data_IF_720484940070
#
_entry.id   IF_720484940070
#
_cell.length_a   1.000
_cell.length_b   1.000
_cell.length_c   1.000
_cell.angle_alpha   90.00
_cell.angle_beta   90.00
_cell.angle_gamma   90.00
#
_symmetry.space_group_name_H-M   'P 1'
#
loop_
_entity.id
_entity.type
_entity.pdbx_description
1 polymer ?
#
# COMPACT_ATOMS: atom_id res chain seq x y z
N UNK A 1 -19.04 -7.15 -10.43
CA UNK A 1 -19.45 -5.58 -11.09
C UNK A 1 -19.38 -4.65 -9.68
N UNK A 2 -18.65 -3.38 -9.90
CA UNK A 2 -18.71 -2.50 -9.13
C UNK A 2 -19.57 -2.28 -8.33
N UNK A 3 -19.74 -2.08 -7.30
CA UNK A 3 -20.61 -2.26 -6.25
C UNK A 3 -21.35 -0.62 -6.59
N UNK A 4 -22.51 -0.10 -6.69
CA UNK A 4 -23.56 0.92 -6.95
C UNK A 4 -23.35 2.13 -5.86
N UNK A 5 -22.42 1.69 -5.00
CA UNK A 5 -22.47 2.23 -3.53
C UNK A 5 -21.07 1.85 -2.57
N UNK A 6 -21.06 2.64 -1.16
CA UNK A 6 -20.60 2.01 -0.37
C UNK A 6 -21.63 0.90 0.98
N UNK A 7 -20.69 0.60 1.66
CA UNK A 7 -21.78 -0.39 2.46
C UNK A 7 -21.26 0.13 3.86
N UNK A 8 -22.55 0.02 5.03
CA UNK A 8 -22.34 0.44 5.86
C UNK A 8 -21.80 -0.59 6.82
N UNK A 9 -21.39 -0.47 8.09
CA UNK A 9 -21.11 -1.98 8.93
C UNK A 9 -21.11 -1.07 10.70
N UNK A 10 -21.51 -1.64 11.61
CA UNK A 10 -20.84 -1.00 12.80
C UNK A 10 -19.71 -2.24 13.25
N UNK A 11 -18.82 -1.29 13.77
CA UNK A 11 -17.85 -2.19 14.59
C UNK A 11 -17.76 -1.20 15.83
N UNK A 12 -17.95 -2.39 17.07
CA UNK A 12 -17.94 -1.89 18.27
C UNK A 12 -19.41 -0.95 18.81
N UNK A 13 -20.25 -0.44 17.95
CA UNK A 13 -20.56 0.45 18.62
C UNK A 13 -20.75 1.64 17.53
N UNK A 14 -19.47 1.90 16.53
CA UNK A 14 -19.29 2.48 15.05
C UNK A 14 -19.75 2.33 14.03
N UNK A 15 -20.32 3.29 13.66
CA UNK A 15 -20.82 2.91 12.42
C UNK A 15 -19.55 3.59 11.32
N UNK A 16 -19.30 2.87 10.54
CA UNK A 16 -18.77 2.44 9.49
C UNK A 16 -18.76 2.78 7.95
N UNK A 17 -18.35 3.72 7.25
CA UNK A 17 -18.70 3.35 5.73
C UNK A 17 -17.36 2.65 5.55
N UNK A 18 -17.90 1.16 4.31
CA UNK A 18 -16.82 0.75 3.62
C UNK A 18 -17.24 0.91 2.08
N UNK A 19 -15.36 0.64 1.56
CA UNK A 19 -15.40 1.26 0.03
C UNK A 19 -14.77 0.18 -0.36
N UNK A 20 -14.99 -0.47 -0.93
CA UNK A 20 -14.38 -1.50 -1.98
C UNK A 20 -13.16 -0.93 -3.36
N UNK A 21 -12.34 -1.24 -3.87
CA UNK A 21 -11.71 -0.79 -4.81
C UNK A 21 -11.51 1.25 -5.26
N UNK A 22 -11.29 1.01 -6.21
CA UNK A 22 -11.11 2.55 -6.73
C UNK A 22 -12.22 3.54 -6.58
N UNK A 23 -13.24 3.26 -5.57
CA UNK A 23 -14.45 4.06 -5.42
C UNK A 23 -13.98 4.95 -4.27
N UNK A 24 -12.56 5.54 -3.93
CA UNK A 24 -12.30 6.61 -3.32
C UNK A 24 -12.85 8.17 -4.17
N UNK A 25 -12.67 7.85 -5.52
CA UNK A 25 -12.85 8.88 -6.59
C UNK A 25 -13.87 9.38 -6.74
N UNK A 26 -14.85 8.95 -6.57
CA UNK A 26 -16.35 9.36 -6.46
C UNK A 26 -17.03 10.45 -5.43
N UNK A 27 -17.48 10.87 -5.59
CA UNK A 27 -18.55 12.56 -4.51
C UNK A 27 -19.75 11.19 -4.20
N UNK A 28 -19.15 11.40 -2.79
CA UNK A 28 -20.44 10.76 -2.34
C UNK A 28 -21.13 11.62 -0.76
N UNK A 29 -21.92 11.30 -0.78
CA UNK A 29 -23.14 12.15 0.75
C UNK A 29 -22.95 10.58 1.52
N UNK A 30 -22.10 10.44 2.90
CA UNK A 30 -22.10 9.69 4.13
C UNK A 30 -23.44 10.17 4.91
N UNK A 31 -23.62 9.25 5.77
CA UNK A 31 -24.80 9.64 6.65
C UNK A 31 -23.56 10.08 8.14
N UNK A 32 -24.42 11.29 8.15
CA UNK A 32 -23.68 12.29 9.31
C UNK A 32 -23.07 11.68 10.32
N UNK A 33 -24.12 10.25 10.81
CA UNK A 33 -23.59 9.52 11.96
C UNK A 33 -22.34 8.52 11.63
N UNK A 34 -21.72 8.66 10.33
CA UNK A 34 -21.01 7.97 10.06
C UNK A 34 -19.54 8.62 10.54
N UNK A 35 -18.41 7.80 11.46
CA UNK A 35 -17.14 8.09 11.99
C UNK A 35 -16.03 8.35 11.50
N UNK A 36 -15.94 6.57 10.57
CA UNK A 36 -14.82 6.79 9.86
C UNK A 36 -15.38 5.73 8.24
N UNK A 37 -14.52 6.08 7.67
CA UNK A 37 -14.24 5.21 6.10
C UNK A 37 -13.07 4.89 5.99
N UNK A 38 -13.91 3.22 5.67
CA UNK A 38 -12.86 2.44 5.78
C UNK A 38 -12.72 2.02 4.07
N UNK A 39 -11.58 2.04 3.45
CA UNK A 39 -11.04 1.75 2.30
C UNK A 39 -10.35 0.72 1.86
N UNK A 40 -10.91 -0.50 1.44
CA UNK A 40 -10.02 -1.80 1.24
C UNK A 40 -9.90 -1.83 -0.29
N UNK A 41 -8.63 -1.64 -0.60
CA UNK A 41 -7.90 -1.97 -1.79
C UNK A 41 -7.20 -3.04 -2.39
N UNK A 42 -6.58 -3.36 -3.43
CA UNK A 42 -5.87 -3.92 -4.13
C UNK A 42 -5.43 -3.18 -5.84
N UNK A 43 -4.44 -1.71 -5.44
CA UNK A 43 -4.00 -0.88 -5.99
C UNK A 43 -2.51 -0.99 -6.38
N UNK A 44 -2.41 -1.74 -7.54
CA UNK A 44 -1.16 -1.94 -8.05
C UNK A 44 0.02 -0.73 -7.77
N UNK A 45 1.16 -1.01 -7.51
CA UNK A 45 2.29 -0.07 -8.08
C UNK A 45 2.46 0.39 -9.11
N UNK A 46 2.55 2.25 -8.87
CA UNK A 46 2.83 2.62 -10.29
C UNK A 46 3.59 3.68 -10.17
N UNK A 47 3.98 4.49 -11.00
CA UNK A 47 4.82 5.67 -10.65
C UNK A 47 3.48 7.02 -10.40
N UNK A 48 3.85 7.51 -8.84
CA UNK A 48 3.05 8.53 -8.43
C UNK A 48 1.52 8.05 -8.09
N UNK A 49 1.30 6.56 -8.00
CA UNK A 49 -0.12 5.59 -7.33
C UNK A 49 0.08 6.25 -5.77
N UNK A 50 0.84 5.87 -4.77
CA UNK A 50 1.38 6.28 -3.79
C UNK A 50 0.42 7.83 -3.39
N UNK A 51 1.17 9.03 -4.13
CA UNK A 51 0.90 10.40 -3.92
C UNK A 51 -0.54 10.63 -4.46
N UNK A 52 -0.85 10.28 -5.40
CA UNK A 52 -2.71 10.01 -5.59
C UNK A 52 -3.59 9.52 -5.11
N UNK A 53 -3.39 8.34 -4.03
CA UNK A 53 -4.17 7.66 -2.70
C UNK A 53 -3.92 8.22 -1.61
N UNK A 54 -2.93 9.26 -1.61
CA UNK A 54 -2.81 9.82 -0.20
C UNK A 54 -3.74 11.03 -0.20
N UNK A 55 -3.54 11.93 -1.69
CA UNK A 55 -4.09 12.91 -1.87
C UNK A 55 -6.15 12.84 -1.84
N UNK A 56 -6.52 11.61 -2.45
CA UNK A 56 -7.85 11.20 -2.58
C UNK A 56 -8.20 11.01 -1.15
N UNK A 57 -7.72 9.93 -0.25
CA UNK A 57 -7.61 9.92 1.45
C UNK A 57 -7.78 11.28 1.86
N UNK A 58 -6.68 12.56 1.37
CA UNK A 58 -6.61 13.61 1.89
C UNK A 58 -7.90 14.72 1.85
N UNK A 59 -8.35 14.38 1.10
CA UNK A 59 -9.65 15.57 0.45
C UNK A 59 -10.54 14.17 1.03
N UNK A 60 -10.93 13.54 1.00
CA UNK A 60 -11.87 12.55 0.93
C UNK A 60 -11.87 13.12 3.26
N UNK A 61 -10.84 12.66 3.77
CA UNK A 61 -10.96 12.97 5.51
C UNK A 61 -11.57 14.49 5.40
N UNK A 62 -10.62 15.27 4.67
CA UNK A 62 -10.83 16.88 5.29
C UNK A 62 -12.07 17.13 4.14
N UNK A 63 -13.20 17.00 3.56
CA UNK A 63 -14.58 17.12 3.42
C UNK A 63 -15.61 16.44 4.34
N UNK A 64 -15.32 15.39 4.03
CA UNK A 64 -16.17 14.90 5.39
C UNK A 64 -16.10 15.13 6.60
N UNK A 65 -14.96 15.57 6.77
CA UNK A 65 -14.58 15.45 8.57
C UNK A 65 -14.52 14.41 9.36
N UNK A 66 -13.64 13.02 8.64
CA UNK A 66 -14.02 11.69 9.17
C UNK A 66 -12.51 11.46 9.49
N UNK A 67 -12.77 10.11 9.86
CA UNK A 67 -11.06 9.05 10.32
C UNK A 67 -11.50 8.61 8.53
N UNK A 68 -10.04 8.53 7.73
CA UNK A 68 -10.09 7.89 6.75
C UNK A 68 -8.84 6.92 6.70
N UNK A 69 -9.29 5.49 6.65
CA UNK A 69 -8.16 4.09 7.04
C UNK A 69 -8.35 3.20 5.41
N UNK A 70 -7.32 3.59 4.49
CA UNK A 70 -6.70 2.61 3.96
C UNK A 70 -6.08 0.81 4.42
N UNK A 71 -6.65 0.39 3.29
CA UNK A 71 -6.15 -1.10 3.81
C UNK A 71 -6.02 -1.20 2.16
N UNK A 72 -4.66 -1.55 1.79
CA UNK A 72 -4.45 -1.71 0.33
C UNK A 72 -3.41 -3.18 0.56
N UNK A 73 -3.36 -4.11 -0.29
CA UNK A 73 -2.86 -5.16 -0.31
C UNK A 73 -1.37 -4.72 -0.79
N UNK A 74 -0.49 -6.19 -0.12
CA UNK A 74 0.94 -5.92 -0.65
C UNK A 74 1.08 -6.88 -1.02
N UNK A 75 2.49 -7.16 -2.17
CA UNK A 75 2.60 -8.56 -3.11
C UNK A 75 3.02 -8.37 -3.91
N UNK A 76 3.89 -9.38 -4.73
CA UNK A 76 3.77 -9.52 -6.10
C UNK A 76 2.77 -10.86 -6.61
N UNK A 77 2.04 -10.83 -7.48
CA UNK A 77 0.98 -11.50 -8.21
C UNK A 77 1.26 -11.53 -9.80
N UNK A 78 1.92 -12.40 -10.20
CA UNK A 78 2.01 -12.41 -11.73
C UNK A 78 3.47 -11.17 -12.30
N UNK A 79 2.54 -10.76 -13.07
CA UNK A 79 2.96 -9.25 -13.48
C UNK A 79 2.80 -8.27 -12.55
N UNK A 80 1.78 -7.93 -11.37
CA UNK A 80 1.75 -7.35 -10.56
C UNK A 80 2.43 -7.62 -9.62
N UNK A 81 3.02 -5.75 -8.81
CA UNK A 81 3.23 -5.70 -7.54
C UNK A 81 2.33 -4.93 -6.90
N UNK A 82 1.67 -5.04 -5.75
CA UNK A 82 0.73 -4.21 -4.77
C UNK A 82 2.04 -3.48 -3.30
N UNK A 83 2.14 -2.64 -3.44
CA UNK A 83 3.26 -1.35 -2.81
C UNK A 83 2.71 -1.61 -1.01
N UNK A 84 1.29 -2.18 -0.81
CA UNK A 84 0.62 -2.31 0.54
C UNK A 84 0.51 -0.52 0.49
N UNK A 85 1.12 0.14 1.68
CA UNK A 85 1.65 1.31 1.96
C UNK A 85 -0.15 1.97 2.52
N UNK A 86 -0.73 0.88 3.30
CA UNK A 86 -2.34 1.41 4.02
C UNK A 86 -1.66 2.47 4.80
N UNK A 87 -2.72 3.00 5.62
CA UNK A 87 -2.76 4.55 6.61
C UNK A 87 -3.31 4.77 6.95
N UNK A 88 -4.12 5.83 8.12
CA UNK A 88 -5.08 6.41 8.63
C UNK A 88 -4.63 7.70 8.65
N UNK A 89 -5.72 8.81 7.70
CA UNK A 89 -5.62 9.95 7.99
C UNK A 89 -6.91 10.21 8.66
N UNK A 90 -6.75 11.65 9.82
CA UNK A 90 -7.64 11.88 10.71
C UNK A 90 -8.79 12.76 10.09
N UNK A 91 -9.81 13.64 9.97
CA UNK A 91 -10.60 14.18 9.57
C UNK A 91 -10.27 15.74 9.21
N UNK A 92 -8.92 16.11 9.52
CA UNK A 92 -8.46 17.30 9.27
C UNK A 92 -7.64 16.83 8.16
N UNK A 93 -7.80 15.72 7.54
CA UNK A 93 -6.90 15.52 6.22
C UNK A 93 -5.24 14.95 6.66
N UNK A 94 -4.72 15.07 7.83
CA UNK A 94 -3.30 14.81 8.37
C UNK A 94 -2.70 13.18 7.91
N UNK A 95 -2.10 12.63 7.79
CA UNK A 95 -1.33 11.24 8.06
C UNK A 95 -1.00 10.80 9.54
N UNK A 96 -1.57 10.40 10.22
CA UNK A 96 -1.51 9.64 11.66
C UNK A 96 -1.02 8.19 12.03
N UNK A 97 -1.49 7.67 11.10
CA UNK A 97 -0.97 6.36 10.93
C UNK A 97 -0.12 6.11 9.40
N UNK A 98 0.79 5.61 9.33
CA UNK A 98 1.61 4.63 7.82
C UNK A 98 2.36 3.73 7.89
N UNK A 99 2.15 2.52 7.37
CA UNK A 99 2.20 0.92 7.07
C UNK A 99 3.76 0.78 6.04
N UNK A 100 4.16 -0.11 6.35
CA UNK A 100 5.20 -0.52 5.48
C UNK A 100 5.22 -0.28 4.11
N UNK A 101 6.06 -0.10 3.46
CA UNK A 101 5.75 -0.53 1.89
C UNK A 101 6.40 -2.18 1.44
N UNK A 102 5.62 -2.39 0.44
CA UNK A 102 6.37 -3.81 -0.18
C UNK A 102 6.68 -5.18 1.17
N UNK A 103 6.22 -4.63 1.97
CA UNK A 103 6.30 -5.72 3.17
C UNK A 103 4.73 -6.18 3.73
N UNK A 104 4.44 -7.20 4.50
CA UNK A 104 3.24 -7.38 5.49
C UNK A 104 3.42 -6.76 6.62
N UNK A 105 2.12 -6.08 7.24
CA UNK A 105 2.56 -5.47 8.18
C UNK A 105 0.96 -5.18 9.29
N UNK A 106 1.55 -4.87 10.50
CA UNK A 106 -0.24 -4.96 11.18
C UNK A 106 0.02 -3.99 12.54
N UNK A 107 -1.19 -2.91 12.55
CA UNK A 107 -0.86 -1.64 13.13
C UNK A 107 -2.73 -1.63 13.88
N UNK A 108 -2.33 -1.32 15.16
CA UNK A 108 -3.83 -0.55 15.81
C UNK A 108 -3.84 0.55 16.19
N UNK A 109 -5.12 1.31 15.43
CA UNK A 109 -5.56 2.73 15.35
C UNK A 109 -6.74 2.75 15.90
N UNK A 110 -6.65 3.35 17.66
CA UNK A 110 -7.77 3.78 18.20
C UNK A 110 -8.50 5.06 17.47
N UNK A 111 -9.72 4.68 16.87
CA UNK A 111 -10.53 5.92 16.20
C UNK A 111 -10.53 7.24 17.04
N UNK A 112 -10.49 6.46 18.25
CA UNK A 112 -11.14 8.16 19.21
C UNK A 112 -9.92 8.53 19.96
N UNK A 113 -8.32 8.42 20.07
CA UNK A 113 -7.74 8.82 20.08
C UNK A 113 -7.44 9.86 19.66
N UNK A 114 -6.57 11.16 20.22
CA UNK A 114 -5.88 12.08 19.90
C UNK A 114 -4.96 11.25 18.98
N UNK A 115 -4.46 11.33 17.77
CA UNK A 115 -3.15 10.78 17.12
C UNK A 115 -2.35 12.09 16.63
N UNK A 116 -1.18 12.24 16.88
CA UNK A 116 -0.12 13.63 16.25
C UNK A 116 0.04 13.23 15.21
N UNK A 117 -0.14 13.89 14.16
CA UNK A 117 0.30 13.83 12.82
C UNK A 117 1.76 12.97 12.45
N UNK A 118 1.82 12.55 11.48
CA UNK A 118 3.35 12.04 11.30
C UNK A 118 3.88 12.43 9.99
N UNK A 119 4.77 13.12 9.75
CA UNK A 119 5.45 13.08 8.58
C UNK A 119 5.85 11.92 7.42
N UNK A 120 5.40 11.88 6.05
CA UNK A 120 5.38 10.81 5.33
C UNK A 120 7.30 10.73 5.30
N UNK A 121 7.61 9.40 5.58
CA UNK A 121 8.98 9.50 5.06
C UNK A 121 9.90 9.54 4.07
N UNK A 122 11.07 10.28 3.63
CA UNK A 122 11.51 10.77 2.62
C UNK A 122 11.74 9.48 1.56
N UNK A 123 12.03 8.55 2.08
CA UNK A 123 12.06 7.24 1.28
C UNK A 123 11.33 6.93 0.80
N UNK A 124 9.77 7.13 1.07
CA UNK A 124 8.63 6.59 -0.43
C UNK A 124 8.16 7.81 -1.13
N UNK A 125 8.97 8.95 -0.87
CA UNK A 125 9.15 9.48 -2.09
C UNK A 125 10.38 9.43 -3.24
N UNK A 126 11.15 8.71 -3.00
CA UNK A 126 12.81 8.33 -3.44
C UNK A 126 12.27 6.94 -4.69
N UNK A 127 11.91 7.54 -6.17
CA UNK A 127 11.40 7.18 -6.95
C UNK A 127 12.44 5.88 -7.60
N UNK A 128 13.85 5.89 -7.37
CA UNK A 128 14.81 4.74 -7.84
C UNK A 128 14.24 3.78 -6.31
N UNK A 129 14.68 4.02 -5.45
CA UNK A 129 14.45 2.86 -4.01
C UNK A 129 12.99 2.26 -4.43
N UNK A 130 11.76 3.20 -4.75
CA UNK A 130 10.51 2.32 -4.28
C UNK A 130 10.62 1.47 -6.09
N UNK A 131 11.38 1.95 -7.13
CA UNK A 131 10.74 0.86 -7.85
C UNK A 131 12.26 -0.36 -7.18
N UNK A 132 12.89 0.09 -7.25
CA UNK A 132 13.98 -1.35 -6.45
C UNK A 132 13.69 -2.43 -5.51
N UNK A 133 12.75 -1.62 -4.43
CA UNK A 133 11.90 -2.52 -3.48
C UNK A 133 10.89 -3.28 -4.08
N UNK A 134 10.09 -2.79 -4.97
CA UNK A 134 8.74 -2.74 -6.11
C UNK A 134 9.56 -4.36 -6.83
N UNK A 135 10.90 -4.34 -7.59
CA UNK A 135 11.38 -5.57 -8.08
C UNK A 135 11.61 -6.48 -7.43
N UNK A 136 12.37 -6.04 -5.96
CA UNK A 136 12.46 -6.86 -5.25
C UNK A 136 11.64 -7.63 -4.69
N UNK A 137 10.42 -6.90 -4.58
CA UNK A 137 9.01 -7.81 -3.44
C UNK A 137 8.31 -8.57 -4.86
N UNK A 138 8.56 -8.17 -5.69
CA UNK A 138 7.75 -9.24 -7.37
C UNK A 138 9.00 -10.36 -7.04
N UNK A 139 9.78 -10.49 -7.72
CA UNK A 139 10.94 -11.37 -7.52
C UNK A 139 11.10 -12.44 -6.63
N UNK A 140 10.82 -11.89 -5.28
CA UNK A 140 10.76 -12.91 -3.81
C UNK A 140 9.61 -13.44 -3.81
N UNK A 141 8.50 -12.60 -3.97
CA UNK A 141 7.14 -13.39 -4.00
C UNK A 141 6.74 -14.64 -5.54
N UNK A 142 7.38 -14.00 -6.38
CA UNK A 142 7.19 -15.21 -7.51
C UNK A 142 7.98 -16.28 -7.34
N UNK A 143 9.35 -16.10 -6.49
CA UNK A 143 9.65 -17.52 -6.11
C UNK A 143 9.25 -18.00 -5.35
N UNK A 144 8.56 -17.45 -4.45
CA UNK A 144 7.77 -18.40 -3.27
C UNK A 144 6.50 -18.98 -3.67
N UNK A 145 6.22 -18.04 -4.37
CA UNK A 145 4.73 -18.73 -4.45
C UNK A 145 4.56 -20.30 -5.79
N UNK A 146 5.38 -19.73 -6.48
CA UNK A 146 6.28 -20.63 -7.41
C UNK A 146 7.42 -22.37 -7.12
N UNK A 147 7.17 -22.47 -5.63
CA UNK A 147 8.10 -22.65 -4.72
C UNK A 147 9.39 -22.99 -5.19
N UNK A 148 10.10 -21.92 -6.44
CA UNK A 148 11.65 -22.08 -6.59
C UNK A 148 12.10 -21.52 -5.47
N UNK A 149 13.63 -21.74 -5.28
CA UNK A 149 14.63 -21.79 -4.11
C UNK A 149 16.09 -20.82 -4.86
N UNK A 150 16.37 -21.21 -5.68
CA UNK A 150 17.62 -20.39 -6.17
C UNK A 150 17.61 -20.36 -7.63
N UNK A 151 18.51 -19.26 -8.27
CA UNK A 151 18.26 -18.32 -9.32
C UNK A 151 19.68 -18.80 -9.65
N UNK A 152 19.50 -18.86 -10.99
CA UNK A 152 21.48 -18.46 -11.54
C UNK A 152 20.97 -17.44 -12.52
N UNK A 153 22.25 -16.56 -12.81
CA UNK A 153 22.14 -15.36 -13.76
C UNK A 153 23.19 -15.20 -14.31
N UNK A 154 23.36 -14.81 -15.81
CA UNK A 154 24.16 -14.96 -16.69
C UNK A 154 24.73 -13.22 -16.54
N UNK A 155 25.82 -12.89 -15.80
CA UNK A 155 26.60 -11.96 -15.33
C UNK A 155 27.92 -11.61 -17.21
N UNK A 156 26.76 -10.53 -18.39
CA UNK A 156 27.33 -9.80 -19.40
C UNK A 156 28.80 -9.02 -18.81
N UNK A 157 29.08 -8.58 -17.64
CA UNK A 157 29.88 -7.27 -17.19
C UNK A 157 29.05 -6.45 -17.41
N UNK A 158 28.19 -6.06 -17.89
CA UNK A 158 27.06 -4.90 -17.69
C UNK A 158 26.60 -4.52 -17.05
N UNK A 159 26.02 -3.33 -16.48
CA UNK A 159 25.05 -2.41 -15.54
C UNK A 159 24.03 -3.30 -15.18
N UNK A 160 23.04 -4.00 -15.85
CA UNK A 160 21.74 -4.03 -16.37
C UNK A 160 22.08 -5.50 -15.44
N UNK A 161 22.81 -6.52 -15.77
CA UNK A 161 23.05 -7.78 -15.60
C UNK A 161 23.37 -7.42 -14.26
N UNK A 162 24.24 -6.82 -13.81
CA UNK A 162 24.89 -6.46 -12.35
C UNK A 162 23.41 -6.04 -11.34
N UNK A 163 22.79 -5.22 -11.49
CA UNK A 163 21.60 -4.50 -10.83
C UNK A 163 20.34 -5.95 -10.89
N UNK A 164 20.33 -6.50 -11.80
CA UNK A 164 19.44 -8.09 -11.57
C UNK A 164 20.42 -8.54 -10.54
N UNK A 165 21.44 -8.93 -10.72
CA UNK A 165 21.97 -10.01 -9.48
C UNK A 165 22.03 -9.32 -8.11
N UNK A 166 21.74 -7.94 -7.71
CA UNK A 166 21.70 -7.19 -6.95
C UNK A 166 20.24 -7.49 -6.29
N UNK A 167 19.00 -7.55 -6.94
CA UNK A 167 18.03 -7.33 -7.03
C UNK A 167 17.67 -8.87 -6.15
N UNK A 168 18.17 -9.76 -6.84
CA UNK A 168 17.40 -11.22 -6.70
C UNK A 168 18.51 -11.75 -5.60
N UNK A 169 19.74 -11.08 -5.50
CA UNK A 169 20.56 -11.16 -3.95
C UNK A 169 19.66 -10.95 -2.48
N UNK A 170 19.26 -9.43 -2.84
CA UNK A 170 18.44 -8.78 -1.87
C UNK A 170 17.32 -9.56 -1.79
N UNK A 171 16.25 -10.16 -2.81
CA UNK A 171 14.88 -11.05 -2.92
C UNK A 171 15.40 -12.24 -2.26
N UNK A 172 16.15 -13.25 -2.46
CA UNK A 172 16.30 -14.77 -2.02
C UNK A 172 17.56 -14.54 -1.31
N UNK A 173 18.29 -14.00 -0.58
CA UNK A 173 19.72 -14.18 -0.31
C UNK A 173 20.99 -14.58 -1.23
N UNK A 174 21.81 -14.20 -1.04
CA UNK A 174 22.53 -14.07 -1.65
C UNK A 174 23.22 -15.63 -2.20
N UNK A 175 23.10 -16.68 -1.13
CA UNK A 175 23.65 -18.08 -0.96
C UNK A 175 22.76 -18.51 -2.23
N UNK A 176 21.40 -18.30 -2.40
CA UNK A 176 20.33 -18.85 -2.97
C UNK A 176 20.68 -18.35 -4.87
N UNK A 177 21.43 -17.32 -4.86
CA UNK A 177 21.93 -16.70 -6.54
C UNK A 177 23.34 -17.01 -7.11
N UNK A 178 23.53 -17.88 -7.84
CA UNK A 178 24.86 -18.20 -8.86
C UNK A 178 25.02 -17.55 -10.22
N UNK A 179 25.45 -16.41 -10.17
CA UNK A 179 26.47 -15.67 -11.16
C UNK A 179 27.28 -16.35 -11.95
#
# INVERSE_FOLDING_TARGET
TPSKGFEYATIKGHKCAIIVGDDLSRERDFDQSVETVISINARKYGKGTMTYRYEMMRNLAFVEGKNVVLVNQVGGSTDIVYDGTSGVMNGRGEVVLMMKNFEEDFQIFDTKAEAEPIAIPSTYNDRTRMVYEAARCGLRDFFRKNGYQKASIGLSGGIDSAVVACIAADALGAENVRA
#
